data_IF_461747054913
#
_entry.id   IF_461747054913
#
_cell.length_a   1.000
_cell.length_b   1.000
_cell.length_c   1.000
_cell.angle_alpha   90.00
_cell.angle_beta   90.00
_cell.angle_gamma   90.00
#
_symmetry.space_group_name_H-M   'P 1'
#
loop_
_entity.id
_entity.type
_entity.pdbx_description
1 polymer ?
#
# COMPACT_ATOMS: atom_id res chain seq x y z
N UNK A 1 -4.50 -27.37 1.99
CA UNK A 1 -3.02 -26.69 3.11
C UNK A 1 -3.02 -25.26 1.92
N UNK A 2 -3.16 -23.90 2.92
CA UNK A 2 -3.37 -22.90 2.05
C UNK A 2 -2.17 -21.89 2.57
N UNK A 3 -1.37 -21.14 1.71
CA UNK A 3 -0.62 -20.37 2.65
C UNK A 3 -1.44 -18.87 2.89
N UNK A 4 -1.55 -18.83 4.32
CA UNK A 4 -1.73 -17.18 4.68
C UNK A 4 -0.74 -16.17 3.89
N UNK A 5 -1.36 -15.89 2.63
CA UNK A 5 -1.05 -14.51 1.88
C UNK A 5 -1.49 -13.48 3.03
N UNK A 6 -0.25 -12.38 2.78
CA UNK A 6 -0.83 -11.04 2.83
C UNK A 6 -0.47 -9.87 2.16
N UNK A 7 -0.93 -9.18 1.86
CA UNK A 7 -0.95 -8.15 0.84
C UNK A 7 -0.95 -6.99 1.71
N UNK A 8 0.08 -5.78 1.40
CA UNK A 8 0.85 -4.91 2.10
C UNK A 8 1.01 -3.96 0.60
N UNK A 9 0.22 -2.95 0.61
CA UNK A 9 0.15 -1.57 -0.29
C UNK A 9 1.21 -0.82 0.70
N UNK A 10 2.44 -0.01 -0.20
CA UNK A 10 3.38 0.90 -0.32
C UNK A 10 2.47 1.93 -0.95
N UNK A 11 1.96 3.46 -0.47
CA UNK A 11 1.41 4.13 -0.90
C UNK A 11 2.30 5.77 -1.05
N UNK A 12 3.04 5.45 -2.27
CA UNK A 12 4.38 6.74 -2.32
C UNK A 12 3.78 7.98 -2.72
N UNK A 13 2.71 8.41 -1.48
CA UNK A 13 2.30 9.63 -1.98
C UNK A 13 1.47 10.23 -3.07
N UNK A 14 0.21 9.37 -3.19
CA UNK A 14 -0.96 9.61 -4.10
C UNK A 14 -1.60 10.44 -4.10
N UNK A 15 -1.83 11.66 -4.66
CA UNK A 15 -2.39 12.62 -4.87
C UNK A 15 -3.89 12.65 -4.93
N UNK A 16 -4.38 11.58 -5.00
CA UNK A 16 -5.88 10.82 -5.06
C UNK A 16 -6.64 9.97 -4.18
N UNK A 17 -7.83 9.52 -4.58
CA UNK A 17 -8.78 9.32 -3.52
C UNK A 17 -8.44 7.69 -3.81
N UNK A 18 -7.54 6.80 -4.65
CA UNK A 18 -7.25 5.65 -4.77
C UNK A 18 -7.69 4.72 -3.52
N UNK A 19 -6.48 5.16 -2.10
CA UNK A 19 -6.72 4.25 -1.25
C UNK A 19 -7.92 3.86 -0.52
N UNK A 20 -9.01 5.43 -0.82
CA UNK A 20 -10.58 4.63 0.18
C UNK A 20 -11.34 3.90 -1.12
N UNK A 21 -10.68 3.53 -2.22
CA UNK A 21 -11.58 2.54 -3.30
C UNK A 21 -10.66 1.23 -2.76
N UNK A 22 -9.44 1.27 -2.44
CA UNK A 22 -8.67 0.44 -2.06
C UNK A 22 -8.90 -0.30 -0.97
N UNK A 23 -9.46 0.35 0.44
CA UNK A 23 -9.91 0.09 1.42
C UNK A 23 -11.08 -0.52 1.86
N UNK A 24 -12.19 -0.17 0.76
CA UNK A 24 -13.23 -0.23 0.79
C UNK A 24 -13.42 -2.10 0.34
N UNK A 25 -12.69 -2.32 -1.17
CA UNK A 25 -12.56 -3.42 -1.92
C UNK A 25 -12.13 -4.30 -0.65
N UNK A 26 -10.68 -4.33 -0.33
CA UNK A 26 -10.42 -4.72 0.29
C UNK A 26 -9.92 -5.27 1.82
N UNK A 27 -10.71 -5.80 2.70
CA UNK A 27 -10.63 -5.28 4.10
C UNK A 27 -9.21 -5.98 4.97
N UNK A 28 -8.57 -7.03 4.13
CA UNK A 28 -7.54 -7.70 4.87
C UNK A 28 -6.15 -7.22 4.22
N UNK A 29 -6.02 -5.55 3.96
CA UNK A 29 -4.75 -5.33 3.33
C UNK A 29 -3.95 -4.63 4.65
N UNK A 30 -2.60 -4.52 4.57
CA UNK A 30 -2.13 -3.11 4.87
C UNK A 30 -1.54 -2.23 4.27
N UNK A 31 -1.63 -1.33 4.57
CA UNK A 31 -1.26 0.20 3.92
C UNK A 31 -0.51 0.94 4.42
N UNK A 32 0.94 0.81 4.17
CA UNK A 32 1.96 2.00 4.06
C UNK A 32 1.87 3.16 3.89
N UNK A 33 1.73 4.67 4.39
CA UNK A 33 1.99 5.65 3.82
C UNK A 33 3.04 6.28 3.97
N UNK A 34 3.60 7.23 2.48
CA UNK A 34 4.72 7.91 2.75
C UNK A 34 4.30 9.11 2.41
N UNK A 35 4.89 9.95 3.42
CA UNK A 35 4.63 11.37 3.53
C UNK A 35 4.78 12.44 2.35
N UNK A 36 6.14 11.72 1.41
CA UNK A 36 6.63 12.60 0.38
C UNK A 36 6.86 11.38 -0.46
N UNK A 37 7.01 11.55 -1.81
CA UNK A 37 7.05 10.79 -3.00
C UNK A 37 8.84 10.39 -3.18
N UNK A 38 8.73 9.07 -2.67
CA UNK A 38 10.43 8.19 -2.28
C UNK A 38 10.92 7.82 -3.42
N UNK A 39 10.25 7.60 -4.77
CA UNK A 39 10.88 7.12 -5.82
C UNK A 39 10.58 5.45 -5.40
N UNK A 40 11.07 4.33 -6.41
CA UNK A 40 11.17 3.47 -6.60
C UNK A 40 11.87 2.87 -5.81
N UNK A 41 13.21 2.89 -5.49
CA UNK A 41 14.02 2.47 -4.90
C UNK A 41 13.92 2.47 -3.53
N UNK A 42 13.75 3.89 -3.31
CA UNK A 42 13.46 4.10 -1.33
C UNK A 42 12.26 3.53 -1.37
N UNK A 43 11.38 3.51 -2.14
CA UNK A 43 9.93 3.00 -1.55
C UNK A 43 9.90 1.50 -1.42
N UNK A 44 11.29 0.43 -1.84
CA UNK A 44 11.32 -0.83 -2.02
C UNK A 44 11.85 -1.47 -0.55
N UNK A 45 12.80 -0.19 -0.17
CA UNK A 45 13.67 -0.61 1.04
C UNK A 45 13.14 -0.90 2.19
N UNK A 46 11.82 -0.33 2.68
CA UNK A 46 11.13 0.26 3.69
C UNK A 46 10.41 -1.28 4.37
#
# INVERSE_FOLDING_TARGET
SHKNIEIIIFDNNSTNNVLDSIKKEYRYIKVILSERNLGLGEALNL
#
